data_IF_297874122026
#
_entry.id   IF_297874122026
#
_cell.length_a   1.000
_cell.length_b   1.000
_cell.length_c   1.000
_cell.angle_alpha   90.00
_cell.angle_beta   90.00
_cell.angle_gamma   90.00
#
_symmetry.space_group_name_H-M   'P 1'
#
loop_
_entity.id
_entity.type
_entity.pdbx_description
1 polymer ?
#
# COMPACT_ATOMS: atom_id res chain seq x y z
N UNK A 1 -8.38 6.78 -53.42
CA UNK A 1 -9.54 6.26 -52.99
C UNK A 1 -9.40 5.66 -51.83
N UNK A 2 -9.73 5.93 -50.77
CA UNK A 2 -9.77 5.15 -49.05
C UNK A 2 -8.88 4.33 -48.72
N UNK A 3 -8.66 4.48 -47.88
CA UNK A 3 -8.54 4.62 -46.16
C UNK A 3 -8.05 3.32 -45.74
N UNK A 4 -7.50 2.78 -44.94
CA UNK A 4 -7.17 2.44 -44.16
C UNK A 4 -5.83 2.96 -42.80
N UNK A 5 -6.47 3.34 -41.33
CA UNK A 5 -6.30 4.46 -40.49
C UNK A 5 -5.04 3.39 -39.66
N UNK A 6 -3.39 4.48 -39.45
CA UNK A 6 -2.94 3.99 -38.55
C UNK A 6 -3.12 3.82 -37.19
N UNK A 7 -2.63 3.51 -36.31
CA UNK A 7 -2.52 3.59 -34.72
C UNK A 7 -1.39 4.73 -34.56
N UNK A 8 -1.61 5.86 -33.77
CA UNK A 8 -0.69 6.39 -33.14
C UNK A 8 0.06 5.91 -31.66
N UNK A 9 1.46 6.58 -31.58
CA UNK A 9 1.72 6.86 -30.30
C UNK A 9 3.73 6.31 -30.89
N UNK A 10 4.47 7.44 -30.53
CA UNK A 10 5.66 7.33 -30.40
C UNK A 10 6.45 8.95 -31.11
N UNK A 11 6.75 9.93 -29.51
CA UNK A 11 7.28 10.90 -29.84
C UNK A 11 7.88 11.11 -27.82
N UNK A 12 8.94 10.70 -27.95
CA UNK A 12 10.40 10.75 -26.93
C UNK A 12 9.55 12.38 -26.29
N UNK A 13 10.11 12.88 -25.24
CA UNK A 13 10.73 13.52 -24.85
C UNK A 13 11.83 14.24 -24.84
N UNK A 14 12.17 15.29 -25.40
CA UNK A 14 13.08 15.92 -25.01
C UNK A 14 13.49 17.08 -23.65
N UNK A 15 14.66 16.87 -22.72
CA UNK A 15 15.16 17.46 -21.69
C UNK A 15 15.63 18.74 -22.23
N UNK A 16 14.67 20.00 -22.01
CA UNK A 16 15.57 21.34 -22.15
C UNK A 16 16.57 21.66 -21.20
N UNK A 17 17.43 22.22 -21.85
CA UNK A 17 18.72 22.80 -20.87
C UNK A 17 18.11 24.39 -20.38
N UNK A 18 19.35 24.45 -19.22
CA UNK A 18 19.02 25.07 -18.51
C UNK A 18 20.34 26.38 -19.34
N UNK A 19 19.74 27.95 -19.87
CA UNK A 19 20.07 28.64 -20.25
C UNK A 19 19.56 29.56 -20.88
N UNK A 20 19.76 30.95 -20.59
CA UNK A 20 19.41 32.20 -20.22
C UNK A 20 17.76 32.47 -20.44
N UNK A 21 17.29 33.08 -19.71
CA UNK A 21 16.25 34.23 -19.63
C UNK A 21 16.14 35.30 -18.49
N UNK A 22 16.44 36.32 -19.40
CA UNK A 22 15.96 38.01 -19.25
C UNK A 22 15.51 38.30 -18.20
N UNK A 23 15.72 39.32 -17.57
CA UNK A 23 14.33 39.84 -16.21
C UNK A 23 12.82 39.96 -16.45
N UNK A 24 12.45 39.99 -17.92
CA UNK A 24 11.18 39.43 -17.60
C UNK A 24 10.34 38.85 -17.35
N UNK A 25 11.03 37.00 -17.43
CA UNK A 25 10.67 35.97 -17.75
C UNK A 25 10.03 35.45 -15.89
N UNK A 26 10.96 36.53 -14.87
CA UNK A 26 10.67 35.75 -13.50
C UNK A 26 9.13 36.39 -13.30
N UNK A 27 8.87 37.09 -14.27
CA UNK A 27 6.54 37.45 -13.80
C UNK A 27 5.88 36.67 -13.76
N UNK A 28 5.93 35.96 -14.84
CA UNK A 28 5.46 34.85 -15.87
C UNK A 28 5.36 33.00 -15.07
N UNK A 29 6.46 33.19 -14.53
CA UNK A 29 6.82 32.27 -13.68
C UNK A 29 6.38 31.97 -12.35
N UNK A 30 5.91 32.99 -11.65
CA UNK A 30 5.66 33.20 -10.27
C UNK A 30 4.08 33.45 -10.58
N UNK A 31 3.47 33.61 -11.83
CA UNK A 31 1.94 33.29 -11.80
C UNK A 31 1.62 31.88 -12.65
N UNK A 32 2.36 31.32 -13.19
CA UNK A 32 1.83 29.67 -13.25
C UNK A 32 2.12 29.33 -12.30
N UNK A 33 3.05 29.54 -11.08
CA UNK A 33 3.06 28.37 -9.89
C UNK A 33 1.87 29.02 -9.01
N UNK A 34 1.43 30.19 -9.16
CA UNK A 34 -0.36 30.72 -8.01
C UNK A 34 -1.45 30.16 -8.78
N UNK A 35 -1.39 30.04 -10.32
CA UNK A 35 -2.30 29.45 -10.89
C UNK A 35 -1.96 28.14 -10.80
N UNK A 36 -1.20 27.07 -10.95
CA UNK A 36 -1.17 25.87 -10.43
C UNK A 36 -1.59 25.51 -9.00
N UNK A 37 -1.35 26.43 -8.21
CA UNK A 37 -1.52 26.19 -6.60
C UNK A 37 -3.41 26.68 -6.22
N UNK A 38 -3.79 27.56 -7.14
CA UNK A 38 -5.20 27.88 -7.41
C UNK A 38 -6.11 26.67 -7.89
N UNK A 39 -5.89 26.56 -9.04
CA UNK A 39 -6.18 25.34 -9.29
C UNK A 39 -6.07 23.99 -8.29
N UNK A 40 -5.17 23.54 -7.87
CA UNK A 40 -5.11 22.38 -7.03
C UNK A 40 -6.11 22.32 -5.55
N UNK A 41 -6.01 23.65 -4.98
CA UNK A 41 -6.98 23.76 -4.13
C UNK A 41 -8.36 23.77 -4.88
N UNK A 42 -8.44 24.26 -5.72
CA UNK A 42 -10.17 24.42 -6.57
C UNK A 42 -10.60 22.44 -6.77
N UNK A 43 -9.54 22.34 -7.14
CA UNK A 43 -9.94 20.47 -7.31
C UNK A 43 -9.96 19.58 -6.17
N UNK A 44 -9.11 20.22 -4.89
CA UNK A 44 -9.16 19.43 -3.76
C UNK A 44 -10.58 20.13 -3.60
N UNK A 45 -10.94 20.97 -3.32
CA UNK A 45 -12.49 21.63 -2.50
C UNK A 45 -13.66 20.82 -3.80
N UNK A 46 -13.46 20.64 -4.80
CA UNK A 46 -14.13 19.74 -5.67
C UNK A 46 -14.30 18.49 -5.18
N UNK A 47 -13.46 17.74 -5.14
CA UNK A 47 -13.64 16.37 -4.64
C UNK A 47 -13.70 16.02 -3.17
N UNK A 48 -13.75 17.08 -2.45
CA UNK A 48 -13.85 16.84 -0.68
C UNK A 48 -15.35 17.26 -0.21
N UNK A 49 -16.69 18.20 -1.32
CA UNK A 49 -17.92 18.15 -1.48
C UNK A 49 -18.64 16.91 -0.75
N UNK A 50 -18.33 15.97 -1.55
CA UNK A 50 -19.60 15.14 -1.14
C UNK A 50 -19.54 13.91 0.19
N UNK A 51 -18.37 14.53 0.55
CA UNK A 51 -18.18 13.63 2.03
C UNK A 51 -18.64 13.62 3.39
N UNK A 52 -19.47 14.71 3.35
CA UNK A 52 -20.44 14.79 4.63
C UNK A 52 -21.99 14.33 4.85
N UNK A 53 -22.07 13.28 4.87
CA UNK A 53 -23.19 12.21 5.59
C UNK A 53 -23.12 11.38 5.81
N UNK A 54 -23.18 11.37 7.67
CA UNK A 54 -23.49 10.03 8.19
C UNK A 54 -24.92 9.30 8.12
N UNK A 55 -24.57 8.14 7.73
CA UNK A 55 -25.44 7.42 8.52
C UNK A 55 -25.05 5.50 8.39
N UNK A 56 -25.12 5.85 10.31
CA UNK A 56 -24.70 4.51 10.92
C UNK A 56 -25.07 3.20 10.22
N UNK A 57 -24.24 2.83 9.40
CA UNK A 57 -24.56 0.78 9.64
C UNK A 57 -22.82 0.83 9.36
N UNK A 58 -22.67 0.47 10.42
CA UNK A 58 -21.58 -0.68 10.99
C UNK A 58 -22.22 -1.74 10.69
N UNK A 59 -21.55 -2.53 9.65
CA UNK A 59 -21.71 -3.66 9.40
C UNK A 59 -19.83 -3.74 9.94
N UNK A 60 -19.87 -4.63 11.23
CA UNK A 60 -18.85 -4.69 11.59
C UNK A 60 -17.78 -5.52 10.64
N UNK A 61 -16.92 -4.83 9.84
CA UNK A 61 -15.78 -5.02 9.21
C UNK A 61 -14.87 -5.63 10.25
N UNK A 62 -14.52 -6.44 10.17
CA UNK A 62 -13.93 -7.43 11.59
C UNK A 62 -12.23 -7.45 10.56
N UNK A 63 -11.16 -7.18 11.51
CA UNK A 63 -10.04 -6.88 10.76
C UNK A 63 -9.20 -8.16 11.85
N UNK A 64 -8.45 -9.04 10.77
CA UNK A 64 -7.92 -10.24 11.45
C UNK A 64 -6.62 -10.49 10.90
N UNK A 65 -5.98 -10.93 12.27
CA UNK A 65 -4.24 -10.98 12.28
C UNK A 65 -4.59 -12.79 12.50
N UNK A 66 -4.18 -13.37 11.24
CA UNK A 66 -3.99 -15.10 11.35
C UNK A 66 -3.20 -15.72 10.71
N UNK A 67 -2.36 -16.53 11.53
CA UNK A 67 -0.97 -16.93 11.24
C UNK A 67 -1.72 -18.82 10.81
N UNK A 68 -1.26 -19.25 10.10
CA UNK A 68 -1.11 -20.56 9.50
C UNK A 68 -0.19 -21.51 9.59
N UNK A 69 -0.15 -22.18 10.73
CA UNK A 69 0.35 -23.48 11.16
C UNK A 69 0.96 -24.51 10.09
N UNK A 70 -0.02 -25.01 8.88
CA UNK A 70 0.16 -26.17 8.33
C UNK A 70 -0.08 -25.58 7.15
N UNK A 71 0.32 -24.69 6.45
CA UNK A 71 -0.12 -24.02 5.07
C UNK A 71 0.25 -25.37 3.70
N UNK A 72 -0.95 -25.61 2.96
CA UNK A 72 -0.85 -26.04 2.08
C UNK A 72 -0.63 -25.40 0.58
N UNK A 73 -0.16 -24.04 0.46
CA UNK A 73 -0.07 -23.24 -0.17
C UNK A 73 1.07 -23.85 -1.17
N UNK A 74 0.97 -24.05 -2.56
CA UNK A 74 1.96 -24.40 -3.17
C UNK A 74 3.32 -23.57 -3.52
N UNK A 75 3.11 -22.33 -3.06
CA UNK A 75 4.48 -21.39 -3.34
C UNK A 75 4.64 -21.64 -1.86
N UNK A 76 4.03 -21.23 -0.73
CA UNK A 76 4.50 -20.75 0.78
C UNK A 76 5.19 -22.32 1.58
N UNK A 77 4.35 -23.29 0.74
CA UNK A 77 4.96 -24.59 1.33
C UNK A 77 6.51 -24.79 0.87
N UNK A 78 6.85 -24.23 -0.38
CA UNK A 78 8.12 -24.03 -0.73
C UNK A 78 9.11 -23.56 -0.12
N UNK A 79 9.12 -22.16 0.34
CA UNK A 79 9.32 -20.99 1.01
C UNK A 79 9.71 -21.14 2.14
N UNK A 80 8.63 -21.67 3.09
CA UNK A 80 8.53 -22.47 4.16
C UNK A 80 10.05 -22.55 4.48
N UNK A 81 10.92 -22.45 5.90
CA UNK A 81 12.52 -22.83 6.07
C UNK A 81 13.41 -23.00 4.99
N UNK A 82 13.43 -22.07 4.09
CA UNK A 82 14.38 -21.33 2.92
C UNK A 82 14.45 -19.96 3.98
N UNK A 83 15.61 -19.80 4.30
CA UNK A 83 16.35 -18.56 4.50
C UNK A 83 16.22 -17.56 3.43
N UNK A 84 15.10 -17.50 3.06
CA UNK A 84 15.31 -16.12 2.07
C UNK A 84 14.64 -14.97 2.27
N UNK A 85 15.25 -13.48 1.61
CA UNK A 85 14.82 -12.33 1.74
C UNK A 85 13.86 -11.65 1.25
N UNK A 86 12.46 -12.00 1.72
CA UNK A 86 11.08 -12.31 1.33
C UNK A 86 10.42 -11.17 1.78
N UNK A 87 9.71 -9.79 1.28
CA UNK A 87 9.18 -9.36 1.66
C UNK A 87 7.36 -9.44 0.74
N UNK A 88 5.92 -9.52 1.11
CA UNK A 88 5.04 -9.51 0.51
C UNK A 88 4.44 -8.24 0.48
N UNK A 89 4.49 -7.58 -1.02
CA UNK A 89 4.09 -6.03 -0.76
C UNK A 89 2.00 -6.46 -0.92
N UNK A 90 1.47 -7.48 -2.00
CA UNK A 90 0.08 -7.58 -1.63
C UNK A 90 0.02 -9.07 -2.34
N UNK A 91 -1.07 -9.28 -1.68
CA UNK A 91 -1.64 -10.60 -2.37
C UNK A 91 -3.24 -10.30 -2.89
N UNK A 92 -3.87 -11.29 -3.98
CA UNK A 92 -4.93 -11.18 -4.77
C UNK A 92 -5.39 -12.70 -5.04
N UNK A 93 -6.45 -13.24 -4.13
CA UNK A 93 -7.27 -14.33 -4.28
C UNK A 93 -8.31 -13.67 -5.44
N UNK A 94 -8.55 -15.30 -6.35
CA UNK A 94 -9.63 -15.22 -6.67
C UNK A 94 -10.19 -16.83 -6.62
N UNK A 95 -11.26 -17.29 -7.67
CA UNK A 95 -11.91 -18.60 -7.43
C UNK A 95 -10.61 -19.49 -8.05
N UNK A 96 -10.07 -19.10 -9.18
CA UNK A 96 -9.50 -19.77 -10.35
C UNK A 96 -7.62 -19.66 -9.81
N UNK A 97 -6.86 -18.40 -8.99
CA UNK A 97 -5.95 -17.52 -9.43
C UNK A 97 -5.87 -17.02 -8.12
N UNK A 98 -4.53 -17.13 -7.59
CA UNK A 98 -3.58 -16.29 -6.46
C UNK A 98 -2.53 -15.36 -7.24
N UNK A 99 -2.73 -14.45 -7.31
CA UNK A 99 -1.62 -13.62 -7.54
C UNK A 99 -0.94 -12.69 -6.31
N UNK A 100 0.78 -13.21 -6.56
CA UNK A 100 1.36 -12.08 -5.37
C UNK A 100 2.20 -11.43 -5.85
N UNK A 101 2.31 -10.12 -5.23
CA UNK A 101 3.71 -9.32 -5.67
C UNK A 101 4.61 -9.47 -4.21
N UNK A 102 5.98 -9.87 -4.57
CA UNK A 102 6.61 -10.15 -3.64
C UNK A 102 8.24 -9.58 -4.23
N UNK A 103 9.09 -8.74 -2.78
CA UNK A 103 10.10 -8.25 -3.04
C UNK A 103 10.97 -9.46 -2.59
N UNK A 104 12.01 -9.67 -3.42
CA UNK A 104 13.40 -10.33 -2.97
C UNK A 104 14.02 -9.99 -3.19
N UNK A 105 15.65 -10.24 -2.25
CA UNK A 105 16.58 -9.88 -2.83
C UNK A 105 16.85 -10.60 -3.57
N UNK A 106 18.13 -9.77 -5.05
CA UNK A 106 18.67 -10.45 -6.29
C UNK A 106 19.38 -11.57 -5.99
N UNK A 107 20.47 -11.98 -4.60
CA UNK A 107 20.62 -13.47 -4.66
C UNK A 107 19.47 -14.79 -4.67
N UNK A 108 18.61 -14.20 -4.14
CA UNK A 108 17.46 -15.40 -4.23
C UNK A 108 16.65 -15.91 -5.42
N UNK A 109 16.30 -14.91 -6.20
CA UNK A 109 15.91 -15.27 -7.66
C UNK A 109 16.06 -16.21 -7.95
N UNK A 110 17.40 -17.12 -8.22
CA UNK A 110 17.59 -18.16 -8.97
C UNK A 110 16.83 -19.63 -8.04
N UNK A 111 16.67 -19.44 -6.45
CA UNK A 111 15.73 -20.49 -5.90
C UNK A 111 15.30 -20.24 -5.86
N UNK A 112 14.10 -19.03 -6.41
CA UNK A 112 12.71 -18.64 -6.83
C UNK A 112 12.29 -18.76 -8.02
N UNK A 113 13.51 -19.03 -8.97
CA UNK A 113 13.18 -19.68 -10.14
C UNK A 113 12.80 -21.42 -10.29
N UNK A 114 13.88 -22.17 -9.72
CA UNK A 114 13.21 -22.88 -9.16
C UNK A 114 12.77 -23.83 -8.55
N UNK A 115 12.07 -23.36 -7.73
CA UNK A 115 10.69 -23.50 -6.53
C UNK A 115 9.26 -23.26 -8.02
N UNK A 116 9.31 -21.88 -8.81
CA UNK A 116 8.46 -21.75 -9.76
C UNK A 116 8.14 -22.91 -11.10
N UNK A 117 9.55 -23.52 -11.35
CA UNK A 117 9.26 -24.66 -12.00
C UNK A 117 8.58 -26.19 -11.55
N UNK A 118 9.25 -26.78 -10.29
CA UNK A 118 8.36 -27.67 -9.51
C UNK A 118 7.11 -27.71 -9.29
N UNK A 119 6.11 -25.93 -9.07
CA UNK A 119 5.53 -25.89 -8.70
C UNK A 119 4.35 -25.58 -9.70
N UNK A 120 4.28 -25.43 -11.06
CA UNK A 120 3.87 -24.97 -12.36
C UNK A 120 3.55 -23.65 -11.61
N UNK A 121 4.36 -22.35 -11.49
CA UNK A 121 4.04 -21.02 -10.96
C UNK A 121 4.54 -20.27 -12.01
N UNK A 122 3.87 -19.30 -12.69
CA UNK A 122 4.15 -18.24 -13.32
C UNK A 122 4.75 -17.24 -12.97
N UNK A 123 6.10 -16.94 -13.06
CA UNK A 123 6.42 -15.83 -12.22
C UNK A 123 6.85 -14.87 -13.50
N UNK A 124 6.80 -13.16 -13.31
CA UNK A 124 7.56 -12.14 -14.34
C UNK A 124 8.51 -11.63 -13.25
N UNK A 125 9.28 -10.64 -13.21
CA UNK A 125 9.84 -10.23 -12.57
C UNK A 125 10.94 -8.99 -13.09
N UNK A 126 11.09 -8.00 -12.24
CA UNK A 126 11.41 -6.72 -12.86
C UNK A 126 12.65 -6.49 -11.80
N UNK A 127 13.77 -5.62 -12.18
CA UNK A 127 14.52 -5.50 -11.58
C UNK A 127 14.61 -3.86 -10.73
N UNK A 128 14.37 -3.47 -9.45
CA UNK A 128 13.92 -2.29 -8.81
C UNK A 128 15.71 -1.67 -8.89
N UNK A 129 16.40 -2.10 -8.26
CA UNK A 129 17.73 -2.13 -8.11
C UNK A 129 18.75 -2.89 -8.11
N UNK A 130 19.95 -2.82 -7.81
CA UNK A 130 21.27 -4.03 -7.48
C UNK A 130 20.89 -4.55 -6.55
N UNK A 131 19.89 -4.99 -5.76
CA UNK A 131 20.08 -5.46 -4.59
C UNK A 131 18.67 -6.76 -4.19
N UNK A 132 17.69 -6.07 -4.89
CA UNK A 132 15.99 -6.07 -5.22
C UNK A 132 15.91 -6.61 -6.55
N UNK A 133 14.49 -7.24 -6.51
CA UNK A 133 14.02 -7.31 -7.54
C UNK A 133 12.56 -7.85 -7.24
N UNK A 134 11.36 -7.17 -8.15
CA UNK A 134 9.96 -7.22 -7.78
C UNK A 134 9.41 -8.88 -8.84
N UNK A 135 8.92 -9.34 -7.88
CA UNK A 135 8.43 -10.27 -8.38
C UNK A 135 6.71 -10.38 -8.75
N UNK A 136 6.44 -10.81 -10.02
CA UNK A 136 4.71 -11.29 -10.03
C UNK A 136 4.54 -12.94 -9.56
N UNK A 137 3.65 -12.94 -8.97
CA UNK A 137 3.70 -15.02 -9.03
C UNK A 137 2.89 -14.58 -9.33
N UNK A 138 1.91 -15.74 -10.10
CA UNK A 138 0.45 -16.22 -10.36
C UNK A 138 0.80 -18.03 -9.97
N UNK A 139 -0.47 -18.02 -8.97
CA UNK A 139 -0.46 -19.72 -8.68
C UNK A 139 -1.68 -20.13 -9.25
N UNK A 140 -2.18 -21.14 -10.41
CA UNK A 140 -3.83 -20.99 -10.64
C UNK A 140 -4.45 -22.08 -9.99
N UNK A 141 -3.92 -22.88 -8.61
CA UNK A 141 -4.42 -23.76 -7.89
C UNK A 141 -4.75 -23.03 -6.34
N UNK A 142 -5.57 -22.51 -6.23
CA UNK A 142 -5.48 -22.17 -5.33
C UNK A 142 -5.46 -22.83 -3.63
N UNK A 143 -4.91 -22.56 -2.62
CA UNK A 143 -5.29 -23.56 -1.39
C UNK A 143 -6.23 -23.24 -0.54
N UNK A 144 -5.99 -24.61 0.23
CA UNK A 144 -6.98 -24.37 1.10
C UNK A 144 -7.73 -23.12 1.76
N UNK A 145 -6.51 -22.67 2.16
CA UNK A 145 -7.25 -20.78 2.73
C UNK A 145 -7.57 -19.89 1.60
N UNK A 146 -6.58 -19.86 1.12
CA UNK A 146 -7.83 -18.83 -0.19
C UNK A 146 -9.16 -19.26 -0.75
N UNK A 147 -9.63 -20.64 -0.71
CA UNK A 147 -10.51 -21.05 -1.16
C UNK A 147 -11.51 -20.75 0.48
N UNK A 148 -10.90 -21.00 1.47
CA UNK A 148 -12.00 -20.68 2.65
C UNK A 148 -12.09 -19.84 3.08
N UNK A 149 -11.36 -18.69 2.46
CA UNK A 149 -11.10 -17.30 2.36
C UNK A 149 -12.39 -16.47 1.77
N UNK A 150 -12.16 -17.04 0.17
CA UNK A 150 -13.60 -16.61 -0.69
C UNK A 150 -15.06 -16.96 -0.36
N UNK A 151 -15.03 -18.37 -0.05
CA UNK A 151 -15.77 -18.97 0.64
C UNK A 151 -16.75 -18.11 1.89
N UNK A 152 -16.09 -17.54 2.22
CA UNK A 152 -16.58 -16.62 3.52
C UNK A 152 -16.40 -15.02 3.37
N UNK A 153 -16.09 -14.44 1.77
CA UNK A 153 -16.16 -13.28 1.54
C UNK A 153 -14.96 -12.43 2.37
N UNK A 154 -14.22 -12.96 2.59
CA UNK A 154 -12.88 -12.63 3.38
C UNK A 154 -11.97 -11.85 2.33
N UNK A 155 -11.52 -10.88 2.95
CA UNK A 155 -10.83 -9.86 1.99
C UNK A 155 -9.13 -9.94 2.28
N UNK A 156 -8.03 -10.52 1.41
CA UNK A 156 -6.62 -10.47 2.12
C UNK A 156 -6.31 -8.70 2.25
N UNK A 157 -5.39 -8.26 2.62
CA UNK A 157 -4.96 -6.79 3.24
C UNK A 157 -3.47 -7.02 3.21
N UNK A 158 -3.04 -8.01 3.15
CA UNK A 158 -1.52 -8.31 3.88
C UNK A 158 -1.14 -9.79 4.19
N UNK A 159 -0.04 -10.34 4.21
CA UNK A 159 0.53 -11.09 3.71
C UNK A 159 2.03 -11.18 4.07
N UNK A 160 2.27 -11.53 5.52
CA UNK A 160 4.37 -12.15 5.58
C UNK A 160 4.32 -13.42 6.55
N UNK A 161 5.53 -13.29 6.54
CA UNK A 161 6.29 -14.93 6.88
C UNK A 161 6.52 -14.51 8.47
N UNK A 162 6.50 -15.01 9.35
CA UNK A 162 7.06 -14.72 10.88
C UNK A 162 8.16 -15.39 11.07
N UNK A 163 8.41 -15.38 12.12
CA UNK A 163 10.34 -15.60 12.77
C UNK A 163 10.01 -17.57 11.84
N UNK A 164 9.34 -18.12 12.28
CA UNK A 164 9.17 -19.67 11.64
C UNK A 164 8.98 -20.07 10.20
N UNK A 165 8.75 -18.69 9.60
CA UNK A 165 8.93 -18.89 8.32
C UNK A 165 7.19 -18.87 7.96
N UNK A 166 6.20 -19.27 8.48
CA UNK A 166 5.06 -19.40 8.93
C UNK A 166 4.13 -18.26 8.36
N UNK A 167 3.27 -18.60 7.53
CA UNK A 167 2.36 -16.81 6.78
C UNK A 167 1.32 -16.45 7.84
N UNK A 168 1.42 -15.29 8.10
CA UNK A 168 0.65 -14.50 9.14
C UNK A 168 -0.08 -13.95 7.67
N UNK A 169 -1.47 -14.05 7.73
CA UNK A 169 -2.61 -13.40 6.73
C UNK A 169 -2.93 -12.26 7.83
N UNK A 170 -3.15 -10.50 6.78
CA UNK A 170 -3.85 -9.91 7.95
C UNK A 170 -5.51 -10.00 6.83
N UNK A 171 -6.56 -10.58 7.20
CA UNK A 171 -8.04 -10.55 6.41
C UNK A 171 -8.99 -9.47 7.20
N UNK A 172 -9.73 -9.10 6.04
CA UNK A 172 -10.63 -8.45 6.72
C UNK A 172 -12.06 -9.28 6.36
N UNK A 173 -12.72 -9.48 7.36
CA UNK A 173 -14.33 -10.30 7.47
C UNK A 173 -15.41 -9.53 7.63
N UNK A 174 -16.34 -9.72 6.69
CA UNK A 174 -17.33 -9.40 7.04
C UNK A 174 -18.48 -9.17 8.27
N UNK A 175 -18.06 -9.53 8.85
CA UNK A 175 -19.12 -10.29 10.47
C UNK A 175 -18.26 -11.51 11.05
N UNK A 176 -18.54 -10.70 12.49
CA UNK A 176 -18.41 -11.72 13.21
C UNK A 176 -18.23 -13.84 13.26
N UNK A 177 -19.91 -13.83 12.99
CA UNK A 177 -20.21 -15.53 12.93
C UNK A 177 -19.53 -16.02 11.95
N UNK A 178 -19.47 -15.58 10.46
CA UNK A 178 -18.38 -15.90 9.51
C UNK A 178 -17.01 -16.06 9.76
N UNK A 179 -16.78 -15.67 10.46
CA UNK A 179 -15.37 -14.94 10.73
C UNK A 179 -14.90 -16.94 12.05
N UNK A 180 -16.07 -17.29 12.95
CA UNK A 180 -16.06 -18.62 13.49
C UNK A 180 -16.08 -19.37 12.45
N UNK A 181 -16.91 -19.20 11.43
CA UNK A 181 -17.27 -20.68 10.43
C UNK A 181 -15.73 -20.62 9.92
N UNK A 182 -15.04 -19.84 9.36
CA UNK A 182 -13.33 -19.64 8.44
C UNK A 182 -12.94 -19.96 9.40
N UNK A 183 -12.97 -20.16 10.58
CA UNK A 183 -12.16 -20.69 11.83
C UNK A 183 -11.99 -22.21 11.41
N UNK A 184 -13.03 -22.69 11.74
CA UNK A 184 -13.86 -23.97 11.56
C UNK A 184 -13.39 -25.03 10.52
N UNK A 185 -14.31 -24.57 9.42
CA UNK A 185 -13.03 -24.85 8.34
C UNK A 185 -11.41 -24.37 7.55
N UNK A 186 -10.68 -24.27 8.11
CA UNK A 186 -9.36 -24.27 8.42
C UNK A 186 -8.99 -25.09 8.93
N UNK A 187 -9.53 -25.65 10.24
CA UNK A 187 -9.18 -26.36 11.43
C UNK A 187 -9.52 -28.00 10.42
N UNK A 188 -10.91 -27.99 10.23
CA UNK A 188 -11.07 -29.48 9.74
C UNK A 188 -10.45 -29.39 7.98
N UNK A 189 -10.07 -28.39 7.26
CA UNK A 189 -9.05 -28.68 6.39
C UNK A 189 -7.46 -29.06 6.95
N UNK A 190 -7.28 -28.93 8.23
CA UNK A 190 -5.81 -29.39 8.43
C UNK A 190 -4.68 -28.50 9.08
N UNK A 191 -5.03 -27.09 8.57
CA UNK A 191 -4.87 -25.86 8.51
C UNK A 191 -3.77 -25.39 9.80
N UNK A 192 -4.54 -25.33 10.92
CA UNK A 192 -3.75 -25.14 12.32
C UNK A 192 -3.78 -23.52 12.23
N UNK A 193 -5.11 -22.84 11.94
CA UNK A 193 -5.15 -21.53 12.45
C UNK A 193 -4.78 -21.37 14.15
N UNK A 194 -4.38 -20.04 13.98
CA UNK A 194 -3.97 -19.42 15.46
C UNK A 194 -4.63 -17.50 14.95
N UNK A 195 -5.26 -17.77 15.49
CA UNK A 195 -5.98 -15.79 15.56
C UNK A 195 -4.78 -15.45 16.44
N UNK A 196 -4.12 -14.27 16.05
CA UNK A 196 -3.02 -13.78 16.57
C UNK A 196 -4.05 -12.40 17.38
N UNK A 197 -4.80 -11.94 16.17
CA UNK A 197 -5.28 -10.56 16.30
C UNK A 197 -6.65 -10.64 15.44
N UNK A 198 -7.77 -10.20 16.37
CA UNK A 198 -9.09 -9.33 16.18
C UNK A 198 -9.42 -8.21 16.26
N UNK A 199 -9.49 -7.66 15.77
CA UNK A 199 -10.01 -6.28 16.28
C UNK A 199 -11.68 -5.99 15.37
N UNK A 200 -12.79 -5.45 15.95
CA UNK A 200 -14.08 -5.30 15.88
C UNK A 200 -14.07 -3.71 15.13
N UNK A 201 -13.67 -3.03 14.67
CA UNK A 201 -13.45 -1.71 14.23
C UNK A 201 -12.08 -1.91 13.47
N UNK A 202 -12.19 -1.67 11.92
CA UNK A 202 -11.41 -1.38 10.71
C UNK A 202 -11.38 0.39 11.06
N UNK A 203 -9.68 0.14 11.83
CA UNK A 203 -9.08 1.90 12.13
C UNK A 203 -8.72 1.98 10.62
N UNK A 204 -9.31 3.23 9.93
CA UNK A 204 -8.87 3.77 9.18
C UNK A 204 -8.39 5.30 9.75
N UNK A 205 -7.16 5.34 9.21
CA UNK A 205 -6.93 6.83 9.91
C UNK A 205 -6.78 7.54 8.96
N UNK A 206 -7.82 8.90 9.29
CA UNK A 206 -8.48 9.96 9.00
C UNK A 206 -7.81 11.35 9.40
N UNK A 207 -6.66 11.61 8.25
CA UNK A 207 -6.21 13.35 8.69
C UNK A 207 -7.34 13.62 8.52
N UNK A 208 -7.30 14.83 9.13
CA UNK A 208 -8.11 16.23 9.03
C UNK A 208 -7.74 16.84 7.69
N UNK A 209 -8.49 17.48 7.29
CA UNK A 209 -8.23 18.82 5.43
C UNK A 209 -7.20 19.44 6.26
N UNK A 210 -7.25 19.90 7.30
CA UNK A 210 -6.10 20.75 7.67
C UNK A 210 -4.65 19.95 7.98
N UNK A 211 -4.68 19.00 8.61
CA UNK A 211 -3.42 17.93 8.54
C UNK A 211 -3.06 17.51 7.13
N UNK A 212 -4.14 17.08 6.55
CA UNK A 212 -4.21 16.88 4.95
C UNK A 212 -2.89 18.26 4.53
N UNK A 213 -3.22 18.97 4.37
CA UNK A 213 -3.27 20.71 3.70
C UNK A 213 -1.39 20.93 4.33
N UNK A 214 -1.32 20.61 5.59
CA UNK A 214 -0.31 20.98 6.17
C UNK A 214 0.96 20.02 5.71
N UNK A 215 0.73 19.00 5.59
CA UNK A 215 1.92 17.86 4.84
C UNK A 215 1.82 17.78 3.68
N UNK A 216 1.37 18.18 2.98
CA UNK A 216 1.42 18.72 0.98
C UNK A 216 1.77 19.80 0.90
N UNK A 217 1.88 20.73 1.82
CA UNK A 217 2.58 21.87 2.21
C UNK A 217 3.95 21.77 2.20
N UNK A 218 4.24 20.87 3.66
CA UNK A 218 5.43 20.23 3.78
C UNK A 218 6.17 20.01 3.16
N UNK A 219 5.87 18.50 2.34
CA UNK A 219 5.87 17.94 1.56
C UNK A 219 6.76 18.46 0.43
N UNK A 220 5.48 19.75 -0.60
CA UNK A 220 6.18 20.53 -1.58
C UNK A 220 6.89 21.29 -1.98
N UNK A 221 7.36 21.85 -0.29
CA UNK A 221 8.74 23.15 -0.11
C UNK A 221 9.22 22.45 0.73
N UNK A 222 9.82 21.26 0.20
CA UNK A 222 11.34 20.34 0.83
C UNK A 222 11.26 20.42 2.12
N UNK A 223 10.73 21.06 3.23
CA UNK A 223 10.53 21.05 4.95
C UNK A 223 10.94 19.24 5.35
N UNK A 224 10.80 18.08 4.25
CA UNK A 224 11.05 16.84 4.37
C UNK A 224 12.26 16.59 4.23
N UNK A 225 13.13 17.49 3.11
CA UNK A 225 14.09 17.57 2.47
C UNK A 225 15.38 17.18 3.72
N UNK A 226 16.38 16.75 2.76
CA UNK A 226 18.10 16.71 3.44
C UNK A 226 18.69 17.04 2.38
N UNK A 227 19.37 18.23 2.56
CA UNK A 227 18.87 19.28 3.60
C UNK A 227 17.70 20.09 3.54
N UNK A 228 16.83 20.36 4.24
CA UNK A 228 15.60 21.06 4.57
C UNK A 228 15.91 22.62 3.40
N UNK A 229 14.57 22.54 2.97
CA UNK A 229 14.69 23.85 1.69
C UNK A 229 13.75 24.85 2.77
N UNK A 230 13.16 24.65 3.73
CA UNK A 230 12.24 25.09 3.65
C UNK A 230 12.02 25.01 5.65
N UNK A 231 12.43 26.01 6.19
CA UNK A 231 11.78 25.78 7.93
C UNK A 231 10.34 26.21 8.23
N UNK A 232 10.95 25.72 9.60
CA UNK A 232 8.74 25.70 10.06
C UNK A 232 8.45 27.24 10.17
N UNK A 233 8.73 27.86 10.18
CA UNK A 233 8.32 29.55 10.09
C UNK A 233 7.83 29.98 9.23
N UNK A 234 9.02 29.32 8.42
CA UNK A 234 8.39 30.15 6.76
C UNK A 234 6.86 29.30 5.99
N UNK A 235 6.70 27.83 6.71
CA UNK A 235 5.93 26.95 6.61
C UNK A 235 4.81 27.51 7.48
N UNK A 236 4.75 28.49 8.50
CA UNK A 236 3.79 28.88 9.30
C UNK A 236 3.28 29.92 8.58
N UNK A 237 4.09 31.01 7.57
CA UNK A 237 3.49 32.49 7.25
C UNK A 237 2.80 31.55 5.88
N UNK A 238 3.21 30.56 5.07
CA UNK A 238 2.14 29.95 4.17
C UNK A 238 1.08 29.87 4.30
N UNK A 239 0.82 29.13 5.65
CA UNK A 239 -0.31 28.32 5.97
C UNK A 239 -1.18 29.33 6.63
N UNK A 240 -0.91 30.54 7.09
CA UNK A 240 -1.44 31.48 7.78
C UNK A 240 -2.01 31.26 9.34
N UNK A 241 -1.08 30.70 10.01
CA UNK A 241 -1.77 29.83 12.02
C UNK A 241 -0.22 30.13 12.67
N UNK A 242 -1.06 30.14 13.67
CA UNK A 242 0.33 30.25 14.74
C UNK A 242 1.08 29.14 14.97
N UNK A 243 3.02 29.83 15.29
CA UNK A 243 3.28 28.32 15.37
C UNK A 243 2.94 27.08 16.47
N UNK A 244 2.71 27.22 17.24
CA UNK A 244 2.24 26.16 17.97
C UNK A 244 1.09 25.41 17.12
N UNK A 245 0.31 26.29 16.73
CA UNK A 245 -1.10 25.10 16.06
C UNK A 245 -0.27 24.42 14.90
N UNK A 246 0.87 24.80 14.21
CA UNK A 246 1.14 23.70 12.89
C UNK A 246 2.45 22.91 13.41
N UNK A 247 3.00 22.74 14.43
CA UNK A 247 4.15 22.24 14.90
C UNK A 247 2.61 20.81 15.00
N UNK A 248 1.76 21.09 16.26
CA UNK A 248 0.81 20.13 16.49
C UNK A 248 -0.11 19.78 15.25
N UNK A 249 -0.41 20.63 14.21
CA UNK A 249 -1.14 19.15 13.34
C UNK A 249 0.00 19.09 12.70
N UNK A 250 0.94 19.11 12.02
CA UNK A 250 2.22 18.20 11.72
C UNK A 250 2.61 16.85 12.39
N UNK A 251 2.60 17.09 13.38
CA UNK A 251 3.08 15.79 14.57
C UNK A 251 1.56 14.77 14.38
N UNK A 252 0.38 15.58 14.68
CA UNK A 252 -0.95 15.03 14.85
C UNK A 252 -1.51 13.73 13.15
N UNK A 253 -0.42 14.60 12.15
CA UNK A 253 -0.88 13.93 11.24
C UNK A 253 0.22 12.99 10.63
N UNK A 254 1.59 12.95 10.77
CA UNK A 254 2.53 12.36 10.80
C UNK A 254 2.10 10.94 11.50
N UNK A 255 1.97 11.22 12.95
CA UNK A 255 1.52 10.10 13.86
C UNK A 255 0.53 9.28 12.98
N UNK A 256 -0.72 9.65 12.76
CA UNK A 256 -1.63 9.01 12.25
C UNK A 256 -0.84 8.16 10.91
N UNK A 257 0.01 8.80 10.35
CA UNK A 257 0.68 8.13 8.68
C UNK A 257 1.81 7.45 9.63
N UNK A 258 2.73 7.31 10.45
CA UNK A 258 3.24 6.22 10.98
C UNK A 258 2.60 5.28 11.64
N UNK A 259 1.43 5.45 11.76
CA UNK A 259 0.63 4.60 12.90
C UNK A 259 -0.15 3.76 11.27
N UNK A 260 -0.43 4.31 10.83
CA UNK A 260 -1.19 3.66 9.44
C UNK A 260 -0.29 2.48 8.64
N UNK A 261 1.14 3.09 8.46
CA UNK A 261 1.89 2.42 7.66
C UNK A 261 2.91 1.15 8.39
N UNK A 262 2.73 1.59 9.91
CA UNK A 262 3.22 0.54 11.12
C UNK A 262 2.16 -1.13 10.80
N UNK A 263 0.97 -0.32 11.51
CA UNK A 263 0.28 -1.54 10.90
C UNK A 263 0.16 -1.70 9.99
N UNK A 264 -0.12 -1.48 8.64
CA UNK A 264 -0.42 -1.90 7.51
C UNK A 264 0.05 -2.89 6.69
N UNK A 265 1.77 -2.26 7.15
CA UNK A 265 2.77 -2.29 5.81
C UNK A 265 3.70 -3.70 6.70
N UNK A 266 3.88 -3.28 8.10
CA UNK A 266 4.94 -4.29 9.00
C UNK A 266 4.08 -5.10 9.94
N UNK A 267 2.62 -4.60 10.45
CA UNK A 267 1.98 -5.95 11.12
C UNK A 267 2.57 -5.57 12.03
N UNK A 268 2.96 -4.41 12.82
CA UNK A 268 3.73 -3.79 14.15
C UNK A 268 2.62 -3.03 14.94
N UNK A 269 2.25 -3.72 16.06
CA UNK A 269 1.13 -2.85 17.19
C UNK A 269 2.17 -1.98 17.77
N UNK A 270 1.50 -0.67 17.76
CA UNK A 270 1.95 0.10 18.83
C UNK A 270 1.09 0.45 19.84
N UNK A 271 1.57 -0.52 20.77
CA UNK A 271 1.00 -0.24 22.50
C UNK A 271 0.71 1.60 22.90
N UNK A 272 -0.80 2.10 22.60
CA UNK A 272 -0.56 3.14 22.71
C UNK A 272 -1.37 3.27 24.56
#
# INVERSE_FOLDING_TARGET
MAHVPSPIAETVSPLLPIGFLSEGSRGYLIFISHLYNRLFISIIKISFRDCEENTILTREIIDVIIKINKPDCPLLAHLVGKNLDLNFYNIVVSENKVSYIIVAGKKDLSIIKKISGDVKLEIRYKNINNKDVLLWVENYSPCSFCKTLLKYKGLPTGLKLDKDKKPVYRILVPKRSLLKNFVSDLEESGLGPDLLKIDLRLRIARLTPTQIRALILAYENGFFDYPKKINLERLLEIMGVKPSTLDEILRRGLRKLVEEYLIRREGIEIDL
#
